data_IF_256774581019
#
_entry.id   IF_256774581019
#
_cell.length_a   1.000
_cell.length_b   1.000
_cell.length_c   1.000
_cell.angle_alpha   90.00
_cell.angle_beta   90.00
_cell.angle_gamma   90.00
#
_symmetry.space_group_name_H-M   'P 1'
#
loop_
_entity.id
_entity.type
_entity.pdbx_description
1 polymer ?
#
# COMPACT_ATOMS: atom_id res chain seq x y z
N UNK A 1 26.38 20.39 8.09
CA UNK A 1 25.93 19.44 7.39
C UNK A 1 26.46 19.30 6.21
N UNK A 2 27.60 18.86 5.74
CA UNK A 2 28.16 18.53 4.18
C UNK A 2 26.97 18.62 3.16
N UNK A 3 27.31 19.05 1.95
CA UNK A 3 26.65 18.31 0.76
C UNK A 3 26.88 17.13 0.15
N UNK A 4 27.95 16.75 0.58
CA UNK A 4 28.04 14.89 0.97
C UNK A 4 27.25 14.41 1.48
N UNK A 5 27.04 14.54 2.77
CA UNK A 5 26.24 13.87 3.74
C UNK A 5 24.65 13.84 3.45
N UNK A 6 24.48 15.43 2.55
CA UNK A 6 23.21 15.32 2.67
C UNK A 6 22.88 14.20 1.39
N UNK A 7 23.24 14.06 0.44
CA UNK A 7 23.48 13.54 -1.33
C UNK A 7 23.53 12.10 -0.81
N UNK A 8 24.34 11.27 0.29
CA UNK A 8 24.25 10.20 1.21
C UNK A 8 23.18 9.59 1.34
N UNK A 9 22.66 10.54 2.24
CA UNK A 9 21.42 10.17 3.30
C UNK A 9 19.91 10.19 1.65
N UNK A 10 20.22 10.76 0.92
CA UNK A 10 19.25 10.94 -0.30
C UNK A 10 19.33 9.77 -1.05
N UNK A 11 20.16 9.24 -1.03
CA UNK A 11 20.88 8.01 -1.99
C UNK A 11 20.25 6.89 -1.18
N UNK A 12 20.53 6.74 0.05
CA UNK A 12 20.01 5.77 0.62
C UNK A 12 18.39 5.68 0.93
N UNK A 13 17.60 6.72 0.91
CA UNK A 13 16.60 6.84 1.40
C UNK A 13 15.74 6.21 -0.22
N UNK A 14 16.40 6.33 -1.53
CA UNK A 14 15.52 5.51 -2.65
C UNK A 14 15.83 4.40 -3.21
N UNK A 15 16.63 3.54 -2.28
CA UNK A 15 16.38 1.99 -1.99
C UNK A 15 16.03 1.33 -1.10
N UNK A 16 14.60 1.46 -0.31
CA UNK A 16 13.61 0.66 0.51
C UNK A 16 12.86 0.04 -0.72
N UNK A 17 13.24 -1.72 -0.68
CA UNK A 17 12.53 -2.36 -0.72
C UNK A 17 11.68 -2.79 -0.44
N UNK A 18 10.27 -3.80 0.04
CA UNK A 18 9.48 -3.57 1.02
C UNK A 18 8.30 -4.89 -0.21
N UNK A 19 7.86 -5.59 1.11
CA UNK A 19 6.56 -6.72 0.37
C UNK A 19 5.87 -5.87 0.33
N UNK A 20 5.41 -4.80 -0.50
CA UNK A 20 4.57 -3.87 -0.59
C UNK A 20 4.37 -3.23 -2.62
N UNK A 21 3.19 -3.97 -2.76
CA UNK A 21 2.78 -2.96 -4.65
C UNK A 21 1.31 -2.01 -3.95
N UNK A 22 1.79 -0.89 -4.50
CA UNK A 22 0.50 0.25 -4.64
C UNK A 22 0.28 0.88 -5.87
N UNK A 23 -1.12 1.23 -5.87
CA UNK A 23 -2.09 2.13 -7.17
C UNK A 23 -2.35 3.29 -6.42
N UNK A 24 -1.77 4.47 -6.35
CA UNK A 24 -2.46 5.86 -6.18
C UNK A 24 -3.27 6.17 -7.40
N UNK A 25 -4.65 6.74 -6.87
CA UNK A 25 -5.36 7.34 -7.93
C UNK A 25 -6.05 8.34 -7.19
N UNK A 26 -7.12 9.27 -8.37
CA UNK A 26 -7.80 10.53 -7.36
C UNK A 26 -9.03 9.67 -7.77
N UNK A 27 -9.97 9.88 -7.01
CA UNK A 27 -11.53 9.71 -7.23
C UNK A 27 -12.02 10.61 -7.79
N UNK A 28 -13.32 9.64 -8.79
CA UNK A 28 -13.78 10.79 -9.89
C UNK A 28 -14.99 11.76 -8.92
N UNK A 29 -15.39 12.57 -10.00
CA UNK A 29 -16.48 13.32 -9.16
C UNK A 29 -17.53 12.56 -9.24
N UNK A 30 -18.66 13.08 -8.17
CA UNK A 30 -19.62 12.23 -7.48
C UNK A 30 -20.63 11.38 -8.48
N UNK A 31 -20.20 10.14 -8.55
CA UNK A 31 -21.10 9.56 -9.39
C UNK A 31 -23.01 8.96 -8.79
N UNK A 32 -23.81 9.32 -9.48
CA UNK A 32 -24.93 8.09 -8.46
C UNK A 32 -24.96 7.20 -8.57
N UNK A 33 -24.86 6.47 -7.42
CA UNK A 33 -24.93 4.99 -7.31
C UNK A 33 -25.65 4.68 -8.33
N UNK A 34 -25.47 3.62 -9.28
CA UNK A 34 -26.32 2.66 -10.14
C UNK A 34 -27.31 1.90 -8.89
N UNK A 35 -28.70 2.72 -9.28
CA UNK A 35 -29.32 2.28 -8.59
C UNK A 35 -29.81 0.61 -8.88
N UNK A 36 -29.09 0.40 -9.45
CA UNK A 36 -28.83 -1.17 -9.44
C UNK A 36 -28.41 -2.40 -8.79
N UNK A 37 -29.04 -2.79 -8.30
CA UNK A 37 -28.45 -3.88 -6.84
C UNK A 37 -27.45 -4.64 -7.34
N UNK A 38 -27.33 -4.55 -9.01
CA UNK A 38 -26.56 -5.15 -9.50
C UNK A 38 -24.64 -5.58 -8.90
N UNK A 39 -24.22 -4.27 -8.54
CA UNK A 39 -23.30 -4.12 -7.60
C UNK A 39 -23.04 -4.83 -6.46
N UNK A 40 -23.92 -4.62 -6.01
CA UNK A 40 -23.90 -5.38 -4.52
C UNK A 40 -23.62 -6.68 -4.80
N UNK A 41 -24.83 -7.43 -5.96
CA UNK A 41 -24.66 -9.01 -6.36
C UNK A 41 -22.96 -9.20 -6.81
N UNK A 42 -22.31 -8.72 -6.99
CA UNK A 42 -21.19 -8.62 -7.50
C UNK A 42 -20.42 -9.94 -6.22
N UNK A 43 -20.42 -9.80 -4.83
CA UNK A 43 -19.92 -9.91 -3.97
C UNK A 43 -18.58 -9.30 -3.62
N UNK A 44 -18.25 -8.50 -4.26
CA UNK A 44 -16.76 -7.84 -3.87
C UNK A 44 -16.77 -7.28 -2.30
N UNK A 45 -15.51 -7.71 -2.03
CA UNK A 45 -14.65 -7.38 -1.12
C UNK A 45 -14.90 -5.72 -0.58
N UNK A 46 -15.20 -4.91 -0.23
CA UNK A 46 -15.94 -3.18 -0.23
C UNK A 46 -14.47 -2.94 1.13
N UNK A 47 -13.94 -1.97 0.15
CA UNK A 47 -12.66 -1.22 1.25
C UNK A 47 -13.33 0.37 1.17
N UNK A 48 -13.16 1.14 2.46
CA UNK A 48 -13.91 2.51 2.83
C UNK A 48 -13.36 3.41 3.55
N UNK A 49 -12.70 4.54 3.69
CA UNK A 49 -12.54 5.31 4.26
C UNK A 49 -12.86 4.80 6.11
N UNK A 50 -14.14 4.26 6.47
CA UNK A 50 -14.79 3.96 7.84
C UNK A 50 -13.83 1.93 8.10
N UNK A 51 -13.29 1.54 6.78
CA UNK A 51 -12.95 0.22 6.33
C UNK A 51 -11.89 0.07 5.68
N UNK A 52 -10.40 1.05 5.96
CA UNK A 52 -9.65 0.75 5.13
C UNK A 52 -8.96 0.21 5.13
N UNK A 53 -8.81 -1.30 6.58
CA UNK A 53 -7.75 -2.43 5.22
C UNK A 53 -8.79 -3.38 5.63
N UNK A 54 -8.46 -4.65 5.15
CA UNK A 54 -9.06 -5.83 5.49
C UNK A 54 -7.87 -7.13 4.83
N UNK A 55 -7.85 -7.84 5.83
CA UNK A 55 -6.79 -9.26 5.92
C UNK A 55 -7.74 -10.36 4.69
N UNK A 56 -6.87 -11.08 4.16
CA UNK A 56 -7.64 -12.21 3.13
C UNK A 56 -6.66 -13.24 2.57
N UNK A 57 -7.08 -14.16 1.73
CA UNK A 57 -6.28 -14.43 1.26
C UNK A 57 -6.85 -14.41 -0.23
N UNK A 58 -5.35 -13.98 -1.43
CA UNK A 58 -5.36 -14.07 -2.90
C UNK A 58 -4.85 -15.33 -3.35
N UNK A 59 -5.51 -15.87 -4.20
CA UNK A 59 -5.16 -16.61 -5.17
C UNK A 59 -4.33 -16.27 -6.00
N UNK A 60 -3.25 -16.97 -6.17
CA UNK A 60 -1.70 -16.65 -7.02
C UNK A 60 -1.96 -17.98 -7.86
N UNK A 61 -1.35 -17.42 -9.02
CA UNK A 61 -0.85 -19.25 -10.05
C UNK A 61 0.69 -18.67 -10.86
N UNK A 62 1.53 -19.55 -11.20
CA UNK A 62 2.48 -19.35 -11.83
C UNK A 62 2.11 -18.64 -13.07
N UNK A 63 2.61 -17.27 -13.64
CA UNK A 63 2.68 -16.94 -14.83
C UNK A 63 3.39 -17.63 -16.13
N UNK A 64 2.05 -17.66 -16.99
CA UNK A 64 1.68 -18.62 -18.21
C UNK A 64 2.03 -17.98 -19.66
N UNK A 65 2.19 -18.51 -20.26
CA UNK A 65 2.07 -17.45 -21.92
C UNK A 65 0.77 -16.81 -21.95
N UNK A 66 -0.61 -17.25 -21.73
CA UNK A 66 -1.82 -16.66 -21.67
C UNK A 66 -1.97 -15.78 -20.60
N UNK A 67 -1.79 -16.20 -19.35
CA UNK A 67 -1.73 -15.27 -18.10
C UNK A 67 -0.44 -14.86 -17.66
N UNK A 68 0.12 -13.96 -17.95
CA UNK A 68 1.30 -13.39 -17.36
C UNK A 68 1.38 -12.79 -15.68
N UNK A 69 0.16 -12.50 -15.85
CA UNK A 69 0.55 -11.61 -14.27
C UNK A 69 -0.24 -12.72 -13.23
N UNK A 70 -0.22 -14.05 -13.64
CA UNK A 70 -0.87 -15.17 -12.65
C UNK A 70 -2.47 -15.11 -12.53
N UNK A 71 -2.87 -15.21 -11.37
CA UNK A 71 -4.45 -14.70 -11.05
C UNK A 71 -5.02 -13.62 -10.51
N UNK A 72 -6.47 -13.60 -11.37
CA UNK A 72 -6.83 -12.29 -10.89
C UNK A 72 -7.74 -12.07 -10.06
N UNK A 73 -7.75 -10.98 -9.00
CA UNK A 73 -9.21 -10.66 -8.27
C UNK A 73 -9.32 -9.61 -7.80
N UNK A 74 -10.90 -9.44 -7.58
CA UNK A 74 -11.63 -7.70 -7.69
C UNK A 74 -12.19 -7.65 -6.31
N UNK A 75 -12.23 -6.37 -5.97
CA UNK A 75 -12.56 -5.57 -5.29
C UNK A 75 -13.37 -4.60 -5.05
N UNK A 76 -13.95 -3.90 -3.88
CA UNK A 76 -14.74 -2.27 -4.41
C UNK A 76 -14.21 -1.41 -3.41
N UNK A 77 -13.60 -0.42 -4.26
CA UNK A 77 -13.62 0.63 -3.60
C UNK A 77 -14.74 1.44 -3.46
N UNK A 78 -15.57 1.77 -1.99
CA UNK A 78 -16.53 2.10 -1.63
C UNK A 78 -16.58 3.05 -0.91
N UNK A 79 -17.69 4.56 -0.96
CA UNK A 79 -17.33 5.51 0.17
C UNK A 79 -16.40 6.24 0.02
N UNK A 80 -16.09 6.99 -1.29
CA UNK A 80 -14.51 7.57 -1.25
C UNK A 80 -15.29 9.02 -1.89
N UNK A 81 -14.30 10.07 -1.05
CA UNK A 81 -14.66 11.56 -1.21
C UNK A 81 -14.05 11.88 -2.67
N UNK A 82 -15.22 12.81 -3.23
CA UNK A 82 -15.02 12.84 -4.66
C UNK A 82 -13.37 13.81 -5.03
N UNK A 83 -12.82 13.98 -5.70
CA UNK A 83 -11.36 14.44 -6.07
C UNK A 83 -10.34 13.99 -5.34
N UNK A 84 -10.73 13.41 -4.21
CA UNK A 84 -9.40 13.36 -3.53
C UNK A 84 -8.75 11.85 -3.76
N UNK A 85 -6.98 12.32 -3.18
CA UNK A 85 -6.12 11.40 -3.81
C UNK A 85 -5.78 10.04 -2.81
N UNK A 86 -6.19 8.70 -3.01
CA UNK A 86 -6.43 7.89 -2.45
C UNK A 86 -5.34 6.56 -2.71
N UNK A 87 -4.63 6.13 -1.67
CA UNK A 87 -3.49 4.83 -2.68
C UNK A 87 -3.98 3.64 -1.94
N UNK A 88 -3.82 2.79 -2.63
CA UNK A 88 -4.21 1.46 -2.15
C UNK A 88 -2.87 0.37 -1.92
N UNK A 89 -2.74 -0.47 -1.10
CA UNK A 89 -1.52 -0.94 -0.78
C UNK A 89 -2.16 -2.48 -0.74
N UNK A 90 -1.47 -3.05 -1.60
CA UNK A 90 -1.03 -4.78 -1.17
C UNK A 90 -0.10 -5.24 -0.66
N UNK A 91 0.07 -5.77 1.10
CA UNK A 91 1.17 -6.46 1.97
C UNK A 91 1.42 -7.63 1.82
N UNK A 92 2.31 -8.18 2.11
CA UNK A 92 2.27 -9.75 1.90
C UNK A 92 3.69 -10.38 2.79
N UNK A 93 3.69 -11.36 3.25
CA UNK A 93 4.86 -12.25 4.42
C UNK A 93 5.64 -12.49 3.35
N UNK A 94 7.18 -11.87 3.44
CA UNK A 94 8.17 -12.48 2.71
C UNK A 94 8.13 -14.23 2.40
N UNK A 95 7.88 -14.64 3.00
CA UNK A 95 7.68 -16.35 3.39
C UNK A 95 6.68 -16.61 1.90
N UNK A 96 5.52 -15.83 1.10
CA UNK A 96 5.20 -16.15 0.04
C UNK A 96 5.89 -14.91 -0.94
N UNK A 97 6.48 -15.43 -1.30
CA UNK A 97 7.09 -14.72 -2.54
C UNK A 97 5.76 -14.89 -3.92
N UNK A 98 6.06 -13.28 -4.00
CA UNK A 98 4.62 -13.15 -5.22
C UNK A 98 4.78 -11.89 -5.60
N UNK A 99 4.64 -12.20 -7.03
CA UNK A 99 4.88 -10.54 -7.74
C UNK A 99 2.97 -10.06 -7.87
N UNK A 100 2.89 -8.73 -7.34
CA UNK A 100 1.27 -7.83 -7.22
C UNK A 100 0.80 -7.21 -8.59
N UNK A 101 0.16 -6.88 -9.12
CA UNK A 101 -0.28 -5.82 -9.34
C UNK A 101 -1.65 -5.06 -9.32
N UNK A 102 -1.47 -4.28 -9.27
CA UNK A 102 -3.08 -3.13 -9.17
C UNK A 102 -3.44 -2.30 -9.84
N UNK A 103 -4.95 -2.32 -10.10
CA UNK A 103 -5.39 -1.26 -11.60
C UNK A 103 -6.50 -0.80 -10.64
N UNK A 104 -7.09 0.09 -10.58
CA UNK A 104 -8.17 0.80 -10.20
C UNK A 104 -8.84 1.16 -11.36
N UNK A 105 -10.32 1.05 -11.84
CA UNK A 105 -10.92 0.90 -12.83
C UNK A 105 -12.15 1.86 -12.56
N UNK A 106 -12.91 2.85 -12.93
CA UNK A 106 -13.73 3.42 -13.03
C UNK A 106 -15.35 2.46 -13.14
N UNK A 107 -16.38 2.61 -12.80
CA UNK A 107 -17.47 1.52 -12.73
C UNK A 107 -17.73 1.49 -14.75
N UNK A 108 -17.82 2.75 -15.34
CA UNK A 108 -18.24 2.67 -16.58
C UNK A 108 -17.27 2.15 -17.24
N UNK A 109 -16.35 2.64 -17.23
CA UNK A 109 -14.82 1.58 -17.85
C UNK A 109 -15.03 0.35 -17.86
N UNK A 110 -15.53 -0.28 -16.61
CA UNK A 110 -15.56 -1.32 -16.99
C UNK A 110 -15.97 -2.21 -17.31
N UNK A 111 -17.89 -1.55 -17.16
CA UNK A 111 -18.94 -2.32 -18.02
C UNK A 111 -18.77 -1.95 -19.48
N UNK A 112 -18.29 -0.70 -19.80
CA UNK A 112 -17.74 -1.04 -21.54
C UNK A 112 -16.58 -1.58 -22.23
N UNK A 113 -15.87 -2.13 -21.11
CA UNK A 113 -14.81 -2.65 -21.93
C UNK A 113 -14.97 -4.35 -21.68
N UNK A 114 -15.13 -4.74 -23.31
CA UNK A 114 -15.63 -6.51 -22.63
C UNK A 114 -14.49 -7.76 -22.07
N UNK A 115 -13.57 -7.09 -21.76
CA UNK A 115 -12.20 -8.28 -21.41
C UNK A 115 -12.96 -7.70 -20.26
N UNK A 116 -13.05 -6.69 -19.14
CA UNK A 116 -13.26 -6.43 -17.79
C UNK A 116 -14.14 -7.09 -17.15
N UNK A 117 -15.46 -6.54 -18.23
CA UNK A 117 -17.04 -7.22 -17.33
C UNK A 117 -16.66 -8.64 -17.49
N UNK A 118 -15.85 -9.66 -18.70
CA UNK A 118 -15.76 -10.71 -18.77
C UNK A 118 -15.30 -11.45 -17.19
N UNK A 119 -13.76 -10.29 -17.26
CA UNK A 119 -13.35 -11.29 -15.78
C UNK A 119 -13.96 -10.68 -15.03
N UNK A 120 -14.14 -9.77 -14.62
CA UNK A 120 -15.05 -9.27 -13.27
C UNK A 120 -16.00 -10.02 -13.18
N UNK A 121 -16.55 -10.63 -14.01
CA UNK A 121 -17.83 -11.28 -14.02
C UNK A 121 -17.63 -13.05 -13.60
N UNK A 122 -16.68 -13.82 -14.46
CA UNK A 122 -15.75 -14.98 -13.84
C UNK A 122 -15.50 -15.32 -12.63
N UNK A 123 -14.63 -13.83 -12.22
CA UNK A 123 -14.30 -13.57 -10.67
C UNK A 123 -15.96 -13.63 -9.52
N UNK A 124 -16.50 -12.50 -10.34
CA UNK A 124 -18.25 -12.77 -9.03
C UNK A 124 -18.28 -14.11 -9.29
N UNK A 125 -18.65 -14.85 -10.42
CA UNK A 125 -19.30 -16.16 -9.85
C UNK A 125 -18.62 -17.33 -9.23
N UNK A 126 -17.52 -17.26 -9.86
CA UNK A 126 -16.42 -18.10 -8.54
C UNK A 126 -16.53 -18.04 -7.13
N UNK A 127 -16.73 -16.69 -6.96
CA UNK A 127 -17.28 -15.98 -5.40
C UNK A 127 -18.34 -16.87 -4.74
N UNK A 128 -19.01 -16.43 -5.83
CA UNK A 128 -20.61 -16.69 -5.49
C UNK A 128 -20.62 -18.25 -4.86
N UNK A 129 -19.96 -19.37 -5.50
CA UNK A 129 -19.83 -20.72 -4.88
C UNK A 129 -19.18 -20.78 -3.84
N UNK A 130 -18.28 -20.05 -3.39
CA UNK A 130 -16.97 -20.07 -2.55
C UNK A 130 -17.62 -19.49 -1.24
N UNK A 131 -18.50 -18.55 -1.33
CA UNK A 131 -19.20 -17.88 -0.29
C UNK A 131 -19.94 -18.34 1.02
N UNK A 132 -19.89 -18.94 2.17
CA UNK A 132 -20.69 -19.05 2.78
C UNK A 132 -21.57 -17.73 3.47
N UNK A 133 -22.95 -18.24 4.49
CA UNK A 133 -23.77 -17.25 4.83
C UNK A 133 -22.95 -16.38 5.39
N UNK A 134 -22.16 -16.98 6.14
CA UNK A 134 -21.40 -16.28 7.55
C UNK A 134 -20.03 -15.39 6.95
N UNK A 135 -19.98 -15.51 5.84
CA UNK A 135 -18.92 -14.48 4.54
C UNK A 135 -20.23 -13.67 4.16
N UNK A 136 -21.10 -13.86 3.62
CA UNK A 136 -21.67 -12.81 2.94
C UNK A 136 -21.69 -11.64 3.93
N UNK A 137 -22.52 -12.11 5.41
CA UNK A 137 -22.80 -11.40 6.30
C UNK A 137 -21.61 -10.36 6.56
N UNK A 138 -20.15 -10.55 6.71
CA UNK A 138 -18.94 -10.05 6.98
C UNK A 138 -19.27 -8.93 5.40
N UNK A 139 -19.41 -9.49 4.14
CA UNK A 139 -19.49 -8.85 3.23
C UNK A 139 -20.26 -7.66 3.10
N UNK A 140 -21.15 -7.80 3.63
CA UNK A 140 -22.37 -6.99 3.95
C UNK A 140 -22.03 -6.02 4.74
N UNK A 141 -21.73 -6.27 6.04
CA UNK A 141 -21.66 -5.73 7.30
C UNK A 141 -20.32 -4.66 6.95
N UNK A 142 -19.58 -4.60 6.11
CA UNK A 142 -18.23 -3.85 5.58
C UNK A 142 -18.72 -2.57 4.75
N UNK A 143 -19.62 -2.82 3.67
CA UNK A 143 -20.53 -2.31 3.11
C UNK A 143 -20.05 -0.65 4.05
N UNK A 144 -20.37 0.58 3.46
CA UNK A 144 -19.94 2.20 4.17
C UNK A 144 -21.07 1.99 4.70
N UNK A 145 -21.59 2.31 5.29
CA UNK A 145 -22.75 2.61 6.32
C UNK A 145 -22.84 4.04 6.17
N UNK A 146 -23.47 4.55 4.90
CA UNK A 146 -23.46 5.09 4.18
C UNK A 146 -24.93 6.50 4.55
N UNK A 147 -24.16 7.44 5.16
CA UNK A 147 -25.20 8.34 5.85
C UNK A 147 -25.43 8.96 4.40
N UNK A 148 -26.67 9.26 4.42
CA UNK A 148 -27.07 9.42 2.91
C UNK A 148 -27.06 10.94 2.43
N UNK A 149 -26.47 11.86 3.59
CA UNK A 149 -26.40 13.25 3.04
C UNK A 149 -24.79 13.45 2.22
N UNK A 150 -23.82 12.33 2.20
CA UNK A 150 -22.74 12.92 1.65
C UNK A 150 -21.70 12.23 0.56
N UNK A 151 -21.77 12.82 -0.49
CA UNK A 151 -21.00 12.85 -1.67
C UNK A 151 -20.27 11.38 -1.70
N UNK A 152 -20.33 10.62 -2.54
CA UNK A 152 -18.97 9.50 -2.53
C UNK A 152 -19.35 9.15 -3.92
N UNK A 153 -18.26 8.51 -4.38
CA UNK A 153 -17.91 7.90 -5.48
C UNK A 153 -17.16 6.50 -5.38
N UNK A 154 -17.48 5.38 -6.27
CA UNK A 154 -16.97 3.98 -6.11
C UNK A 154 -16.18 3.48 -7.38
N UNK A 155 -15.29 2.85 -7.25
CA UNK A 155 -14.03 2.05 -8.16
C UNK A 155 -13.89 0.82 -7.90
N UNK A 156 -13.93 0.39 -9.06
CA UNK A 156 -13.32 -1.16 -8.75
C UNK A 156 -12.28 -1.37 -8.58
N UNK A 157 -11.20 -2.18 -7.98
CA UNK A 157 -9.85 -2.53 -7.72
C UNK A 157 -9.91 -4.21 -8.53
N UNK A 158 -9.05 -3.93 -9.22
CA UNK A 158 -8.34 -5.32 -9.94
C UNK A 158 -6.91 -5.50 -9.47
N UNK A 159 -6.47 -7.12 -8.70
CA UNK A 159 -5.54 -6.92 -8.43
C UNK A 159 -5.27 -8.59 -9.08
N UNK A 160 -3.63 -8.67 -9.57
CA UNK A 160 -3.33 -9.58 -9.67
C UNK A 160 -2.11 -10.64 -8.98
N UNK A 161 -1.78 -11.74 -8.61
CA UNK A 161 -1.10 -12.30 -8.33
C UNK A 161 -0.14 -13.59 -8.84
N UNK A 162 0.88 -13.28 -8.69
CA UNK A 162 1.46 -14.44 -9.86
C UNK A 162 2.56 -15.00 -8.98
N UNK A 163 2.88 -16.16 -8.50
CA UNK A 163 3.75 -16.61 -8.01
C UNK A 163 5.17 -16.54 -8.46
N UNK A 164 6.24 -15.88 -7.14
CA UNK A 164 7.41 -15.68 -7.62
C UNK A 164 8.53 -16.58 -7.04
N UNK A 165 8.66 -17.59 -7.20
CA UNK A 165 9.53 -19.08 -6.80
C UNK A 165 9.71 -19.82 -7.52
N UNK A 166 10.83 -20.68 -7.12
CA UNK A 166 11.09 -21.41 -7.39
C UNK A 166 11.21 -22.92 -6.64
N UNK A 167 10.84 -24.08 -6.32
CA UNK A 167 10.79 -25.17 -5.52
C UNK A 167 11.09 -26.72 -6.25
N UNK A 168 11.94 -27.17 -5.68
CA UNK A 168 12.05 -28.68 -5.88
C UNK A 168 11.04 -29.22 -5.15
N UNK A 169 9.73 -29.03 -4.51
CA UNK A 169 8.66 -29.66 -3.86
C UNK A 169 7.49 -29.44 -5.05
N UNK A 170 7.28 -30.16 -6.26
CA UNK A 170 6.37 -30.46 -7.00
C UNK A 170 5.20 -30.27 -6.90
N UNK A 171 4.56 -30.50 -5.77
CA UNK A 171 3.39 -29.98 -4.66
C UNK A 171 3.19 -28.54 -4.83
N UNK A 172 4.06 -28.21 -4.85
CA UNK A 172 4.13 -26.72 -4.44
C UNK A 172 4.37 -25.72 -5.85
N UNK A 173 4.84 -26.19 -7.31
CA UNK A 173 5.08 -26.01 -8.35
C UNK A 173 3.77 -26.15 -9.08
N UNK A 174 2.94 -27.21 -8.91
CA UNK A 174 1.64 -27.48 -9.22
C UNK A 174 0.48 -26.61 -8.57
N UNK A 175 0.99 -26.66 -7.73
CA UNK A 175 -0.31 -26.01 -7.02
C UNK A 175 0.14 -24.91 -6.06
N UNK A 176 -0.29 -23.65 -6.25
CA UNK A 176 0.25 -22.21 -5.67
C UNK A 176 -0.71 -21.90 -4.20
N UNK A 177 -0.45 -22.16 -3.03
CA UNK A 177 -0.73 -21.71 -2.23
C UNK A 177 -1.72 -19.94 -2.15
N UNK A 178 -2.98 -20.39 -1.71
CA UNK A 178 -3.11 -18.80 -1.85
C UNK A 178 -2.56 -17.81 -0.45
N UNK A 179 -2.20 -16.51 -0.89
CA UNK A 179 -1.16 -15.57 -0.01
C UNK A 179 -2.13 -14.49 1.12
N UNK A 180 -1.53 -15.13 2.20
CA UNK A 180 -1.97 -13.92 2.87
C UNK A 180 -1.41 -12.64 2.91
N UNK A 181 -2.88 -11.43 2.54
CA UNK A 181 -2.28 -10.30 2.25
C UNK A 181 -3.45 -9.40 2.90
N UNK A 182 -2.90 -7.92 3.17
CA UNK A 182 -3.25 -7.23 3.75
C UNK A 182 -3.66 -5.27 2.78
N UNK A 183 -4.73 -6.02 2.27
CA UNK A 183 -5.08 -4.69 1.54
C UNK A 183 -5.42 -3.72 2.27
N UNK A 184 -4.93 -2.33 1.98
CA UNK A 184 -5.20 -1.47 2.49
C UNK A 184 -5.19 0.16 1.84
N UNK A 185 -6.40 0.73 1.73
CA UNK A 185 -7.06 1.91 1.43
C UNK A 185 -6.71 3.46 2.57
N UNK A 186 -6.02 4.21 1.66
CA UNK A 186 -5.17 5.16 2.58
C UNK A 186 -5.56 6.20 1.49
N UNK A 187 -6.40 7.50 2.81
CA UNK A 187 -6.17 8.83 1.82
C UNK A 187 -5.01 9.41 1.93
N UNK A 188 -4.71 10.11 1.16
CA UNK A 188 -3.59 11.38 1.12
C UNK A 188 -3.97 12.66 1.95
N UNK A 189 -3.28 12.83 2.77
CA UNK A 189 -3.27 14.80 3.45
C UNK A 189 -2.79 15.59 2.74
N UNK A 190 -3.42 16.75 2.39
CA UNK A 190 -2.55 17.74 1.68
C UNK A 190 -1.89 17.01 0.22
N UNK A 191 -2.28 16.46 -0.01
CA UNK A 191 -2.28 15.66 -1.32
C UNK A 191 -0.95 15.51 -1.74
N UNK A 192 0.03 14.99 -0.23
CA UNK A 192 1.85 14.77 -0.24
C UNK A 192 1.91 13.80 0.40
N UNK A 193 1.34 13.17 1.45
CA UNK A 193 1.28 12.38 2.03
C UNK A 193 0.48 11.10 2.33
N UNK A 194 0.29 9.82 2.76
CA UNK A 194 -0.79 8.84 3.33
C UNK A 194 -0.72 9.21 4.40
N UNK A 195 -2.46 9.41 4.80
CA UNK A 195 -2.82 10.10 6.57
C UNK A 195 -2.45 8.51 7.59
N UNK A 196 -2.30 7.43 7.38
CA UNK A 196 -1.44 6.45 7.85
C UNK A 196 0.20 6.49 8.31
N UNK A 197 0.79 7.87 7.26
CA UNK A 197 2.47 7.67 7.71
C UNK A 197 2.34 8.72 8.72
N UNK A 198 1.59 9.76 8.62
CA UNK A 198 1.88 10.92 9.73
C UNK A 198 1.88 10.92 11.02
N UNK A 199 1.56 10.03 11.77
CA UNK A 199 1.80 9.63 13.09
C UNK A 199 3.44 8.96 13.24
N UNK A 200 3.71 8.09 12.28
CA UNK A 200 5.01 7.58 12.36
C UNK A 200 5.99 8.89 11.87
N UNK A 201 5.55 9.78 10.78
CA UNK A 201 6.77 10.44 10.40
C UNK A 201 6.63 11.93 11.26
N UNK A 202 5.53 12.49 12.79
CA UNK A 202 5.73 12.73 13.52
C UNK A 202 6.71 12.61 14.83
N UNK A 203 6.22 11.10 14.96
CA UNK A 203 7.10 10.32 16.25
C UNK A 203 8.58 10.07 15.49
N UNK A 204 9.19 9.94 14.15
CA UNK A 204 10.67 10.45 13.78
C UNK A 204 11.01 11.40 13.97
N UNK A 205 9.94 12.52 13.83
CA UNK A 205 10.79 13.83 14.20
C UNK A 205 10.89 14.33 15.42
N UNK A 206 9.89 13.70 16.33
CA UNK A 206 10.45 14.00 18.11
C UNK A 206 12.01 13.49 18.34
N UNK A 207 12.06 11.77 17.87
CA UNK A 207 13.16 11.23 18.42
C UNK A 207 14.02 11.84 17.74
N UNK A 208 13.99 12.37 16.33
CA UNK A 208 15.46 12.62 15.74
C UNK A 208 16.04 14.17 16.23
N UNK A 209 14.68 15.30 16.70
CA UNK A 209 14.68 16.44 17.36
C UNK A 209 15.83 16.33 18.85
N UNK A 210 15.35 15.19 19.51
CA UNK A 210 15.95 14.94 20.92
C UNK A 210 17.18 14.31 20.66
N UNK A 211 17.41 13.26 20.18
CA UNK A 211 18.95 12.88 19.29
C UNK A 211 20.06 14.28 19.46
N UNK A 212 19.30 15.28 18.29
CA UNK A 212 19.50 16.02 17.41
C UNK A 212 20.28 17.16 18.74
N UNK A 213 19.65 17.44 20.08
CA UNK A 213 19.87 18.22 21.10
C UNK A 213 20.66 17.66 21.71
N UNK A 214 21.05 16.18 21.82
CA UNK A 214 21.98 15.02 22.95
C UNK A 214 23.11 15.28 22.42
N UNK A 215 23.06 15.16 21.19
CA UNK A 215 24.64 14.85 20.11
C UNK A 215 24.80 16.74 20.34
N UNK A 216 24.34 17.81 20.81
CA UNK A 216 24.83 18.60 20.39
C UNK A 216 25.57 19.12 22.00
N UNK A 217 24.67 18.57 22.64
CA UNK A 217 24.67 18.64 24.21
C UNK A 217 26.47 18.10 24.56
N UNK A 218 26.84 16.60 24.21
CA UNK A 218 27.65 16.09 24.67
C UNK A 218 29.11 16.57 23.69
N UNK A 219 28.92 17.27 22.05
CA UNK A 219 29.82 18.35 21.69
C UNK A 219 30.24 19.39 22.42
N UNK A 220 29.66 19.91 23.00
CA UNK A 220 29.86 21.07 23.66
C UNK A 220 30.50 20.88 24.99
N UNK A 221 30.26 19.48 25.77
CA UNK A 221 30.47 18.77 26.51
C UNK A 221 32.41 18.33 26.67
N UNK A 222 32.56 17.63 25.60
CA UNK A 222 33.95 17.77 24.85
C UNK A 222 34.91 18.45 25.74
N UNK A 223 35.68 18.56 26.61
CA UNK A 223 36.72 19.33 26.35
C UNK A 223 37.87 19.73 25.18
N UNK A 224 37.71 20.72 24.71
CA UNK A 224 38.51 21.48 23.63
C UNK A 224 40.37 20.61 23.89
N UNK A 225 40.33 19.40 23.09
CA UNK A 225 41.92 18.93 23.03
C UNK A 225 42.93 19.57 22.28
N UNK A 226 42.83 21.29 22.08
CA UNK A 226 43.67 22.11 21.35
C UNK A 226 44.79 22.89 22.26
N UNK A 227 45.11 22.49 23.68
CA UNK A 227 45.95 22.72 24.41
C UNK A 227 46.99 22.12 24.65
N UNK A 228 47.66 21.79 23.66
CA UNK A 228 48.98 21.22 23.68
C UNK A 228 49.75 20.99 22.81
N UNK A 229 50.32 22.27 22.25
CA UNK A 229 51.99 22.01 21.39
C UNK A 229 51.93 23.62 20.68
N UNK A 230 52.18 24.76 21.53
CA UNK A 230 53.03 25.80 21.09
C UNK A 230 53.44 26.47 22.37
N UNK A 231 54.46 24.99 23.02
CA UNK A 231 55.88 25.76 23.52
C UNK A 231 56.98 24.97 23.04
N UNK A 232 57.64 25.60 22.08
CA UNK A 232 59.05 25.54 22.07
C UNK A 232 59.63 26.65 22.02
N UNK A 233 60.33 27.33 23.68
CA UNK A 233 60.77 28.19 23.64
C UNK A 233 61.80 28.77 23.09
N UNK A 234 62.02 29.81 22.67
CA UNK A 234 63.22 30.27 21.22
C UNK A 234 63.95 30.56 23.13
N UNK A 235 65.07 30.09 22.81
CA UNK A 235 66.27 30.37 23.36
C UNK A 235 67.22 30.97 22.22
N UNK A 236 67.77 32.30 23.24
CA UNK A 236 68.53 33.30 21.99
C UNK A 236 69.90 33.68 23.55
N UNK A 237 70.85 33.96 22.68
CA UNK A 237 71.99 34.25 23.72
C UNK A 237 72.70 33.33 24.32
N UNK A 238 73.86 32.71 24.29
CA UNK A 238 75.19 33.59 23.76
C UNK A 238 75.80 33.14 22.55
#
# INVERSE_FOLDING_TARGET
>A
MSKSMLLAFIIWCINVSANVEKVIFIAPDTQPKPQDTSIDNLLLTPLSESYPAVRTYINASFPTNTSLKGTESWFLLDGLKPRRRYEVRVCWLATQPTSFWLYSHQVDAVFSEPTLISSLSTYSYARHDQLNSNDLELVKNRKAKHDSKQESTFLFLQVFAAADYFSLNQTLMDDVPPVAVDLILDPYVLDILPKSLLPTGLYLGVIGFIAWQASSWILRCLPSSNAVSNRIPSDKSD
#
